data_IF_296982154249
#
_entry.id   IF_296982154249
#
_cell.length_a   1.000
_cell.length_b   1.000
_cell.length_c   1.000
_cell.angle_alpha   90.00
_cell.angle_beta   90.00
_cell.angle_gamma   90.00
#
_symmetry.space_group_name_H-M   'P 1'
#
loop_
_entity.id
_entity.type
_entity.pdbx_description
1 polymer ?
#
# COMPACT_ATOMS: atom_id res chain seq x y z
N UNK A 1 9.63 -6.46 -20.11
CA UNK A 1 10.57 -5.83 -18.86
C UNK A 1 10.02 -4.99 -17.41
N UNK A 2 8.65 -4.61 -18.41
CA UNK A 2 7.81 -3.60 -17.55
C UNK A 2 6.70 -4.36 -16.50
N UNK A 3 6.69 -5.67 -16.35
CA UNK A 3 5.53 -6.01 -15.82
C UNK A 3 5.67 -6.16 -14.03
N UNK A 4 6.64 -6.37 -13.78
CA UNK A 4 7.27 -6.33 -12.31
C UNK A 4 8.10 -5.01 -11.72
N UNK A 5 8.55 -4.19 -12.68
CA UNK A 5 9.45 -2.91 -12.27
C UNK A 5 7.92 -1.62 -12.16
N UNK A 6 7.27 -1.59 -12.73
CA UNK A 6 6.53 -0.89 -12.63
C UNK A 6 4.91 -1.03 -11.68
N UNK A 7 4.69 0.04 -11.12
CA UNK A 7 3.73 -0.18 -9.85
C UNK A 7 2.46 -0.43 -9.98
N UNK A 8 1.67 -0.15 -11.07
CA UNK A 8 0.49 -0.56 -11.97
C UNK A 8 0.26 -1.88 -12.24
N UNK A 9 1.52 -2.56 -13.08
CA UNK A 9 2.13 -3.78 -13.34
C UNK A 9 1.80 -4.75 -12.30
N UNK A 10 2.97 -4.25 -11.68
CA UNK A 10 3.45 -5.28 -10.24
C UNK A 10 1.24 -4.98 -9.74
N UNK A 11 1.12 -4.47 -9.34
CA UNK A 11 -0.33 -4.40 -8.75
C UNK A 11 -1.54 -5.29 -8.77
N UNK A 12 -1.69 -5.06 -11.10
CA UNK A 12 -2.54 -5.84 -11.24
C UNK A 12 -1.97 -7.32 -11.43
N UNK A 13 -0.56 -8.07 -11.38
CA UNK A 13 -0.06 -8.91 -11.27
C UNK A 13 -0.31 -9.58 -9.83
N UNK A 14 -0.37 -8.78 -8.70
CA UNK A 14 -0.04 -9.11 -7.33
C UNK A 14 -1.48 -9.80 -7.13
N UNK A 15 -2.48 -8.91 -7.70
CA UNK A 15 -3.96 -8.77 -7.58
C UNK A 15 -4.76 -9.79 -8.21
N UNK A 16 -3.73 -10.98 -9.41
CA UNK A 16 -4.39 -12.12 -9.64
C UNK A 16 -3.76 -13.03 -9.44
N UNK A 17 -2.14 -12.86 -8.76
CA UNK A 17 -1.59 -14.13 -8.00
C UNK A 17 -2.82 -14.07 -6.38
N UNK A 18 -2.89 -13.20 -5.81
CA UNK A 18 -3.78 -13.37 -4.56
C UNK A 18 -4.88 -14.03 -4.50
N UNK A 19 -6.10 -13.91 -5.70
CA UNK A 19 -7.13 -14.35 -6.52
C UNK A 19 -6.60 -15.92 -6.82
N UNK A 20 -5.71 -16.60 -7.49
CA UNK A 20 -4.99 -17.69 -7.80
C UNK A 20 -4.59 -18.84 -6.64
N UNK A 21 -3.52 -17.78 -5.37
CA UNK A 21 -2.82 -18.57 -4.63
C UNK A 21 -3.13 -17.77 -3.46
N UNK A 22 -4.43 -17.78 -2.50
CA UNK A 22 -4.37 -17.01 -1.73
C UNK A 22 -3.73 -16.99 -0.75
N UNK A 23 -3.25 -18.26 0.00
CA UNK A 23 -2.58 -18.42 1.30
C UNK A 23 -1.11 -18.05 0.86
N UNK A 24 -0.37 -18.33 -0.65
CA UNK A 24 0.83 -17.84 -0.69
C UNK A 24 1.11 -15.83 -1.15
N UNK A 25 -0.13 -16.05 -1.49
CA UNK A 25 0.16 -14.42 -1.96
C UNK A 25 -0.79 -13.00 -1.02
N UNK A 26 -1.06 -13.98 0.85
CA UNK A 26 -1.59 -13.02 1.67
C UNK A 26 -0.32 -11.99 1.97
N UNK A 27 0.28 -11.59 2.02
CA UNK A 27 1.69 -10.95 1.92
C UNK A 27 1.34 -9.21 1.38
N UNK A 28 0.23 -8.90 0.13
CA UNK A 28 -0.14 -8.18 -0.42
C UNK A 28 -1.08 -6.96 0.34
N UNK A 29 -0.29 -5.60 0.45
CA UNK A 29 -1.32 -4.96 1.10
C UNK A 29 -2.23 -4.56 -0.28
N UNK A 30 -3.50 -4.51 0.61
CA UNK A 30 -4.40 -3.85 -0.33
C UNK A 30 -4.34 -2.60 -1.30
N UNK A 31 -4.17 -2.96 -3.07
CA UNK A 31 -3.68 -1.93 -3.58
C UNK A 31 -5.06 -1.25 -4.66
N UNK A 32 -4.91 -0.34 -5.29
CA UNK A 32 -5.48 -0.32 -6.19
C UNK A 32 -4.48 1.09 -7.33
N UNK A 33 -5.15 0.67 -8.38
CA UNK A 33 -4.52 1.91 -10.06
C UNK A 33 -5.47 3.05 -9.73
N UNK A 34 -5.33 4.14 -9.52
CA UNK A 34 -6.46 5.22 -10.56
C UNK A 34 -5.91 5.36 -11.65
N UNK A 35 -6.99 5.85 -12.65
CA UNK A 35 -8.29 6.08 -12.45
C UNK A 35 -9.21 4.94 -12.59
N UNK A 36 -8.91 3.73 -12.79
CA UNK A 36 -9.45 2.50 -13.12
C UNK A 36 -10.02 1.92 -12.26
N UNK A 37 -9.24 1.84 -10.99
CA UNK A 37 -10.02 1.40 -9.47
C UNK A 37 -10.55 2.04 -8.38
N UNK A 38 -10.90 3.04 -8.40
CA UNK A 38 -11.44 4.39 -8.31
C UNK A 38 -12.93 3.94 -7.50
N UNK A 39 -13.54 3.71 -7.96
CA UNK A 39 -15.02 3.24 -7.66
C UNK A 39 -14.87 1.44 -6.41
N UNK A 40 -13.73 0.57 -6.62
CA UNK A 40 -13.62 -0.46 -5.94
C UNK A 40 -13.33 0.26 -4.82
N UNK A 41 -12.10 1.65 -4.65
CA UNK A 41 -11.11 2.39 -3.79
C UNK A 41 -11.65 2.98 -2.79
N UNK A 42 -13.06 3.76 -3.68
CA UNK A 42 -13.90 4.16 -2.63
C UNK A 42 -14.80 3.85 -1.73
N UNK A 43 -15.24 2.11 -2.53
CA UNK A 43 -16.51 1.40 -1.60
C UNK A 43 -15.77 0.86 -0.52
N UNK A 44 -14.40 0.68 -0.63
CA UNK A 44 -13.24 -0.13 0.35
C UNK A 44 -13.05 0.91 1.65
N UNK A 45 -12.84 2.15 1.36
CA UNK A 45 -12.75 2.94 2.40
C UNK A 45 -14.37 3.46 3.15
N UNK A 46 -15.70 3.27 2.34
CA UNK A 46 -16.95 3.56 2.92
C UNK A 46 -17.09 2.18 3.44
N UNK A 47 -16.34 1.58 3.46
CA UNK A 47 -16.54 0.15 4.50
C UNK A 47 -16.07 0.25 5.75
N UNK A 48 -14.37 0.45 5.57
CA UNK A 48 -14.02 1.13 6.36
C UNK A 48 -14.69 1.97 7.24
N UNK A 49 -15.24 2.94 6.97
CA UNK A 49 -16.17 3.96 7.68
C UNK A 49 -17.16 3.41 8.18
N UNK A 50 -18.00 2.42 8.14
CA UNK A 50 -19.14 1.74 8.11
C UNK A 50 -18.75 0.66 9.65
N UNK A 51 -17.58 0.37 9.67
CA UNK A 51 -16.75 -0.61 10.67
C UNK A 51 -15.96 0.02 12.00
N UNK A 52 -16.10 1.52 11.31
CA UNK A 52 -15.34 2.40 12.47
C UNK A 52 -14.11 2.04 12.32
N UNK A 53 -13.45 1.72 11.38
CA UNK A 53 -12.07 1.12 10.61
C UNK A 53 -11.23 2.48 10.50
N UNK A 54 -10.10 3.28 10.90
CA UNK A 54 -8.92 4.06 9.66
C UNK A 54 -7.63 3.34 9.71
N UNK A 55 -7.84 3.53 8.24
CA UNK A 55 -6.85 3.09 7.93
C UNK A 55 -5.53 4.77 6.92
N UNK A 56 -4.62 4.38 6.94
CA UNK A 56 -3.33 5.22 6.29
C UNK A 56 -3.36 4.51 4.98
N UNK A 57 -3.19 5.51 4.23
CA UNK A 57 -2.91 4.99 2.77
C UNK A 57 -1.63 5.79 2.10
N UNK A 58 -0.98 4.98 1.24
CA UNK A 58 0.82 5.95 0.20
C UNK A 58 0.14 5.66 -0.80
N UNK A 59 0.20 7.37 -1.07
CA UNK A 59 0.16 7.59 -2.95
C UNK A 59 0.96 7.43 -3.40
N UNK A 60 1.42 6.52 -4.36
CA UNK A 60 2.55 6.55 -5.24
C UNK A 60 2.61 6.74 -6.88
N UNK A 61 2.84 7.89 -7.58
CA UNK A 61 3.12 7.72 -9.09
C UNK A 61 3.34 6.76 -9.52
N UNK A 62 2.45 6.37 -11.14
CA UNK A 62 2.94 4.67 -11.44
C UNK A 62 4.36 4.65 -11.69
N UNK A 63 4.76 5.27 -12.29
CA UNK A 63 6.05 5.37 -13.44
C UNK A 63 7.40 6.69 -12.16
N UNK A 64 6.87 6.74 -11.22
CA UNK A 64 7.36 7.34 -10.30
C UNK A 64 8.93 6.33 -9.72
N UNK A 65 9.96 7.71 -9.23
CA UNK A 65 11.14 6.98 -8.49
C UNK A 65 11.60 7.52 -7.05
N UNK A 66 12.79 7.44 -6.82
CA UNK A 66 13.35 7.82 -5.47
C UNK A 66 12.32 8.46 -4.39
N UNK A 67 11.09 7.89 -4.37
CA UNK A 67 10.20 8.46 -3.12
C UNK A 67 9.69 10.08 -3.92
N UNK A 68 9.74 10.28 -4.76
CA UNK A 68 9.36 11.81 -5.48
C UNK A 68 7.83 11.68 -5.52
N UNK A 69 6.95 12.49 -5.23
CA UNK A 69 5.54 12.25 -5.18
C UNK A 69 4.77 11.63 -4.60
N UNK A 70 4.85 10.54 -3.38
CA UNK A 70 4.89 9.81 -3.04
C UNK A 70 4.06 10.79 -1.43
N UNK A 71 3.12 10.35 -0.71
CA UNK A 71 2.45 10.85 0.01
C UNK A 71 1.44 9.91 0.55
N UNK A 72 1.55 10.44 2.13
CA UNK A 72 0.21 9.66 3.24
C UNK A 72 -0.88 10.51 3.01
N UNK A 73 -2.00 9.34 3.24
CA UNK A 73 -3.50 9.75 3.11
C UNK A 73 -4.32 9.43 3.81
N UNK A 74 -4.94 10.02 4.95
CA UNK A 74 -5.75 8.89 5.32
C UNK A 74 -7.82 9.57 5.07
N UNK A 75 -7.83 9.99 4.60
CA UNK A 75 -9.03 10.48 4.07
C UNK A 75 -8.93 10.34 1.92
N UNK A 76 -9.98 9.36 1.41
CA UNK A 76 -10.04 9.13 0.01
C UNK A 76 -9.98 10.40 -0.97
N UNK A 77 -10.96 11.25 -0.34
CA UNK A 77 -11.32 12.72 -0.80
C UNK A 77 -10.25 13.50 -1.30
N UNK A 78 -8.95 12.95 -0.43
CA UNK A 78 -7.67 14.28 -0.85
C UNK A 78 -7.12 13.72 -1.88
N UNK A 79 -7.62 12.60 -2.51
CA UNK A 79 -6.55 12.25 -3.49
C UNK A 79 -7.05 12.87 -5.32
N UNK A 80 -6.20 13.29 -5.93
CA UNK A 80 -6.78 13.44 -7.29
C UNK A 80 -6.68 12.09 -8.00
N UNK A 81 -8.36 12.11 -8.25
CA UNK A 81 -8.80 10.99 -9.40
C UNK A 81 -7.79 11.04 -10.81
N UNK A 82 -7.56 12.22 -11.43
CA UNK A 82 -7.26 12.28 -12.58
C UNK A 82 -5.93 11.91 -12.73
N UNK A 83 -4.99 11.44 -11.87
CA UNK A 83 -3.53 11.02 -12.25
C UNK A 83 -3.37 9.79 -12.19
N UNK A 84 -2.56 8.95 -12.87
CA UNK A 84 -2.44 7.49 -13.15
C UNK A 84 -1.29 7.44 -11.47
N UNK A 85 -2.13 6.79 -10.73
CA UNK A 85 -1.83 6.81 -9.25
C UNK A 85 -1.88 5.05 -8.83
N UNK A 86 -0.63 5.03 -8.05
CA UNK A 86 -0.77 3.64 -7.26
C UNK A 86 -1.37 3.95 -6.00
N UNK A 87 -2.81 3.88 -5.30
CA UNK A 87 -3.18 3.77 -3.75
C UNK A 87 -2.87 2.43 -3.13
N UNK A 88 -2.06 2.52 -1.98
CA UNK A 88 -2.19 1.23 -1.42
C UNK A 88 -1.65 1.54 -0.05
N UNK A 89 -2.53 0.11 0.96
CA UNK A 89 -2.75 0.11 2.29
C UNK A 89 -1.56 0.50 2.91
N UNK A 90 -0.95 1.24 4.38
CA UNK A 90 0.18 1.97 4.42
C UNK A 90 0.44 0.62 5.48
N UNK A 91 1.49 0.41 5.94
CA UNK A 91 1.83 -0.86 6.75
C UNK A 91 2.39 -0.20 7.89
N UNK A 92 1.56 0.57 8.78
CA UNK A 92 1.70 1.21 10.27
C UNK A 92 2.93 0.40 11.17
N UNK A 93 2.64 -0.85 11.44
CA UNK A 93 3.30 -1.57 12.00
C UNK A 93 4.41 -1.82 12.02
N UNK A 94 5.69 -1.55 11.46
CA UNK A 94 6.97 -2.02 10.54
C UNK A 94 7.97 -2.48 12.01
N UNK A 95 8.50 -2.94 11.54
CA UNK A 95 9.83 -3.46 12.73
C UNK A 95 10.66 -2.68 12.49
N UNK A 96 10.79 -1.60 13.82
CA UNK A 96 11.53 -0.48 14.12
C UNK A 96 12.92 -1.16 14.30
N UNK A 97 14.04 -1.02 13.40
CA UNK A 97 15.67 -1.26 14.13
C UNK A 97 16.07 -0.06 14.25
N UNK A 98 16.51 0.15 15.65
CA UNK A 98 17.17 0.98 16.43
C UNK A 98 18.92 0.24 16.85
N UNK A 99 19.34 0.73 16.60
CA UNK A 99 21.02 0.46 17.63
C UNK A 99 20.99 0.81 18.84
N UNK A 100 19.80 0.33 19.87
CA UNK A 100 19.66 0.39 21.15
C UNK A 100 20.35 -0.40 21.63
N UNK A 101 22.14 -0.56 21.68
CA UNK A 101 22.71 -1.54 22.13
C UNK A 101 22.29 -2.89 22.01
N UNK A 102 23.07 -4.13 21.63
CA UNK A 102 23.27 -5.10 22.16
C UNK A 102 24.82 -5.27 23.40
N UNK A 103 24.38 -4.70 24.54
CA UNK A 103 24.78 -5.08 25.64
C UNK A 103 23.70 -4.99 26.66
N UNK A 104 23.75 -6.70 26.81
CA UNK A 104 23.11 -7.51 28.01
C UNK A 104 23.61 -8.85 27.70
N UNK A 105 25.20 -8.96 27.49
CA UNK A 105 25.80 -10.03 27.54
C UNK A 105 26.14 -9.46 29.70
N UNK A 106 25.32 -10.61 29.33
CA UNK A 106 26.40 -10.77 31.43
C UNK A 106 25.90 -10.81 32.43
N UNK A 107 25.50 -11.59 33.29
CA UNK A 107 25.05 -11.75 34.70
C UNK A 107 25.34 -11.02 35.20
N UNK A 108 25.03 -10.58 36.68
CA UNK A 108 25.36 -10.14 37.73
C UNK A 108 24.79 -9.33 38.36
#
# INVERSE_FOLDING_TARGET
MGEICRKDALARHMTRMEKAFPEDYNFVPGTWILPAEYTLFTNYCRDLKKKRKTKTFIVKPANGAMGNGIYLVKNADRIHTNDHIVVQEYIDKVVLIIWVNIMHCGRA
#
